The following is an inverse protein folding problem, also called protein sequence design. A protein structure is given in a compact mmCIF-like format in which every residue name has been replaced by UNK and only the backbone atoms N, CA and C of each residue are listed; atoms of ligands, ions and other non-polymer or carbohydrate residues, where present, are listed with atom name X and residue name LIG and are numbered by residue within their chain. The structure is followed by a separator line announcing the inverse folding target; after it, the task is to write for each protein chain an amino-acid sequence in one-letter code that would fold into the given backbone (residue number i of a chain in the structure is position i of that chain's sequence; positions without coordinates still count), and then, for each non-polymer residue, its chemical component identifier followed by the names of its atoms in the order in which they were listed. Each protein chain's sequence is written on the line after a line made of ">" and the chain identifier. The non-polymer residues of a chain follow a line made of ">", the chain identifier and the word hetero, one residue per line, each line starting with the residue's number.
data_IF_354488662343
#
_entry.id   IF_354488662343
#
_cell.length_a   1.000
_cell.length_b   1.000
_cell.length_c   1.000
_cell.angle_alpha   90.00
_cell.angle_beta   90.00
_cell.angle_gamma   90.00
#
_symmetry.space_group_name_H-M   'P 1'
#
loop_
_entity.id
_entity.type
_entity.pdbx_description
1 polymer ?
#
# COMPACT_ATOMS: atom_id res chain seq x y z
N UNK A 1 -13.38 -22.00 -26.24
CA UNK A 1 -12.89 -21.41 -25.26
C UNK A 1 -13.03 -20.52 -24.46
N UNK A 2 -13.40 -20.29 -23.50
CA UNK A 2 -13.67 -18.21 -23.15
C UNK A 2 -11.95 -18.50 -23.40
N UNK A 3 -11.93 -16.74 -23.10
CA UNK A 3 -10.58 -15.97 -23.24
C UNK A 3 -9.95 -16.45 -21.60
N UNK A 4 -10.95 -16.05 -20.88
CA UNK A 4 -10.27 -16.40 -19.23
C UNK A 4 -10.51 -17.39 -19.00
N UNK A 5 -9.68 -18.46 -19.41
CA UNK A 5 -9.84 -19.97 -18.78
C UNK A 5 -8.99 -20.55 -19.65
N UNK A 6 -7.67 -20.91 -18.90
CA UNK A 6 -6.24 -21.91 -19.73
C UNK A 6 -5.95 -23.07 -18.76
N UNK A 7 -6.09 -23.85 -19.69
CA UNK A 7 -5.24 -25.42 -19.22
C UNK A 7 -4.14 -25.49 -20.28
N UNK A 8 -3.16 -26.05 -19.16
CA UNK A 8 -1.86 -26.34 -18.98
C UNK A 8 -1.68 -27.63 -18.94
N UNK A 9 -1.22 -28.91 -19.53
CA UNK A 9 -0.33 -29.87 -19.17
C UNK A 9 1.05 -29.91 -18.88
N UNK A 10 1.51 -30.18 -17.64
CA UNK A 10 2.74 -29.56 -17.61
C UNK A 10 3.87 -30.67 -16.68
N UNK A 11 4.44 -31.52 -16.88
CA UNK A 11 5.18 -32.46 -16.11
C UNK A 11 3.89 -33.65 -15.48
N UNK A 12 3.24 -33.55 -16.55
CA UNK A 12 1.88 -34.94 -15.77
C UNK A 12 0.78 -34.36 -15.07
N UNK A 13 1.04 -33.10 -15.00
CA UNK A 13 -0.48 -32.42 -13.82
C UNK A 13 -0.90 -31.53 -15.02
N UNK A 14 -2.21 -31.07 -14.21
CA UNK A 14 -3.13 -30.25 -15.40
C UNK A 14 -3.43 -29.47 -14.28
N UNK A 15 -3.18 -28.28 -15.35
CA UNK A 15 -3.27 -26.93 -14.50
C UNK A 15 -4.04 -26.14 -15.00
N UNK A 16 -5.21 -25.78 -14.55
CA UNK A 16 -6.19 -25.02 -15.06
C UNK A 16 -6.43 -23.60 -14.46
N UNK A 17 -6.48 -22.21 -14.94
CA UNK A 17 -6.53 -20.85 -15.04
C UNK A 17 -7.47 -20.62 -15.19
N UNK A 18 -8.28 -19.90 -14.13
CA UNK A 18 -9.24 -18.66 -14.51
C UNK A 18 -9.23 -17.47 -14.28
N UNK A 19 -9.26 -16.49 -15.14
CA UNK A 19 -9.17 -14.91 -15.42
C UNK A 19 -10.09 -14.17 -14.63
N UNK A 20 -10.15 -13.65 -14.01
CA UNK A 20 -11.53 -13.20 -13.31
C UNK A 20 -11.13 -11.48 -13.57
N UNK A 21 -12.47 -10.33 -13.14
CA UNK A 21 -12.67 -8.99 -13.69
C UNK A 21 -13.08 -8.77 -11.80
N UNK A 22 -12.92 -9.48 -10.93
CA UNK A 22 -13.31 -9.04 -9.44
C UNK A 22 -14.22 -8.12 -9.27
N UNK A 23 -14.95 -7.96 -10.19
CA UNK A 23 -16.41 -7.49 -10.01
C UNK A 23 -17.69 -7.45 -10.82
N UNK A 24 -17.21 -9.09 -11.63
CA UNK A 24 -18.68 -9.44 -12.93
C UNK A 24 -19.33 -10.62 -11.91
N UNK A 25 -20.85 -10.84 -12.41
CA UNK A 25 -21.08 -12.14 -11.52
C UNK A 25 -20.83 -13.28 -12.57
N UNK A 26 -20.50 -12.62 -13.59
CA UNK A 26 -20.46 -14.30 -14.79
C UNK A 26 -19.20 -14.69 -14.23
N UNK A 27 -18.11 -13.93 -13.92
CA UNK A 27 -16.79 -14.57 -13.09
C UNK A 27 -17.52 -15.42 -11.73
N UNK A 28 -18.02 -15.29 -11.25
CA UNK A 28 -18.43 -16.07 -10.30
C UNK A 28 -19.13 -17.21 -10.07
N UNK A 29 -19.93 -17.22 -11.31
CA UNK A 29 -20.65 -18.31 -11.99
C UNK A 29 -19.70 -19.19 -13.20
N UNK A 30 -19.11 -18.65 -13.97
CA UNK A 30 -18.06 -19.35 -14.22
C UNK A 30 -16.97 -20.31 -13.42
N UNK A 31 -16.23 -19.36 -12.48
CA UNK A 31 -15.46 -20.18 -11.29
C UNK A 31 -16.22 -21.03 -10.63
N UNK A 32 -17.78 -21.14 -10.44
CA UNK A 32 -18.26 -22.37 -10.27
C UNK A 32 -18.61 -23.19 -11.05
N UNK A 33 -19.17 -22.85 -11.87
CA UNK A 33 -19.02 -24.03 -12.90
C UNK A 33 -17.81 -24.99 -13.18
N UNK A 34 -16.82 -23.79 -13.24
CA UNK A 34 -15.92 -24.69 -13.91
C UNK A 34 -15.21 -25.76 -12.69
N UNK A 35 -15.12 -25.56 -11.00
CA UNK A 35 -15.41 -26.66 -9.98
C UNK A 35 -16.00 -27.18 -10.14
N UNK A 36 -17.10 -27.45 -10.45
CA UNK A 36 -18.14 -28.92 -10.51
C UNK A 36 -17.86 -29.71 -11.91
N UNK A 37 -17.67 -28.60 -12.99
CA UNK A 37 -17.02 -29.27 -14.28
C UNK A 37 -16.05 -30.22 -13.94
N UNK A 38 -14.36 -29.73 -13.16
CA UNK A 38 -13.39 -30.65 -13.60
C UNK A 38 -12.90 -30.72 -11.92
N UNK A 39 -13.99 -31.05 -11.04
CA UNK A 39 -13.67 -31.41 -9.79
C UNK A 39 -11.90 -31.76 -9.81
N UNK A 40 -11.59 -30.43 -9.18
CA UNK A 40 -10.03 -30.75 -9.00
C UNK A 40 -9.82 -30.88 -7.45
N UNK A 41 -8.45 -31.07 -7.52
CA UNK A 41 -7.71 -32.04 -6.24
C UNK A 41 -7.59 -31.19 -5.34
N UNK A 42 -7.06 -29.65 -5.60
CA UNK A 42 -6.76 -28.58 -5.40
C UNK A 42 -7.48 -27.18 -5.74
N UNK A 43 -7.75 -26.33 -5.46
CA UNK A 43 -8.06 -24.96 -5.66
C UNK A 43 -7.21 -23.83 -4.99
N UNK A 44 -6.40 -22.93 -6.03
CA UNK A 44 -5.24 -22.27 -5.42
C UNK A 44 -6.33 -21.09 -5.65
N UNK A 45 -6.27 -19.78 -5.09
CA UNK A 45 -6.88 -18.64 -4.68
C UNK A 45 -6.29 -17.33 -4.85
N UNK A 46 -6.38 -16.44 -5.41
CA UNK A 46 -5.60 -15.17 -5.49
C UNK A 46 -6.03 -14.57 -4.12
N UNK A 47 -5.93 -15.02 -3.34
CA UNK A 47 -5.87 -14.59 -1.50
C UNK A 47 -4.95 -14.41 -0.62
N UNK A 48 -4.03 -13.38 -0.01
CA UNK A 48 -3.45 -14.09 0.86
C UNK A 48 -4.32 -14.66 2.02
N UNK A 49 -3.47 -15.17 3.32
CA UNK A 49 -4.20 -15.74 4.68
C UNK A 49 -5.67 -14.91 5.11
N UNK A 50 -4.84 -13.61 5.46
CA UNK A 50 -5.68 -12.16 6.17
C UNK A 50 -6.90 -11.62 5.21
N UNK A 51 -6.86 -12.08 3.84
CA UNK A 51 -7.21 -11.34 3.26
C UNK A 51 -8.81 -12.62 2.97
N UNK A 52 -8.34 -13.51 2.87
CA UNK A 52 -9.48 -14.75 3.02
C UNK A 52 -9.79 -14.75 4.33
N UNK A 53 -9.29 -14.76 5.72
CA UNK A 53 -10.20 -14.80 6.76
C UNK A 53 -10.76 -13.12 6.99
N UNK A 54 -10.67 -12.33 6.22
CA UNK A 54 -11.50 -10.74 6.45
C UNK A 54 -12.72 -10.85 5.60
N UNK A 55 -12.27 -11.72 4.29
CA UNK A 55 -13.76 -12.30 3.68
C UNK A 55 -14.46 -13.30 4.27
N UNK A 56 -14.14 -13.81 4.94
CA UNK A 56 -15.09 -14.66 5.51
C UNK A 56 -15.59 -14.85 6.93
N UNK A 57 -14.70 -13.78 7.52
CA UNK A 57 -15.25 -13.13 9.01
C UNK A 57 -15.15 -11.91 9.06
N UNK A 58 -15.94 -11.11 8.34
CA UNK A 58 -15.83 -8.87 8.07
C UNK A 58 -16.36 -8.67 9.24
N UNK A 59 -16.75 -9.11 10.35
CA UNK A 59 -17.05 -8.39 11.72
C UNK A 59 -16.14 -8.40 12.57
N UNK A 60 -15.15 -9.90 12.83
CA UNK A 60 -13.82 -9.31 13.12
C UNK A 60 -12.64 -8.21 12.69
N UNK A 61 -12.74 -7.88 11.46
CA UNK A 61 -11.85 -6.90 10.65
C UNK A 61 -12.56 -5.66 11.13
N UNK A 62 -13.93 -4.97 11.82
CA UNK A 62 -14.38 -3.84 11.67
C UNK A 62 -13.97 -3.03 12.94
N UNK A 63 -13.06 -3.46 13.59
CA UNK A 63 -11.98 -2.40 14.85
C UNK A 63 -10.84 -2.83 14.01
N UNK A 64 -10.27 -1.18 13.29
CA UNK A 64 -9.13 -1.00 13.49
C UNK A 64 -8.74 -0.21 14.12
N UNK A 65 -7.56 -0.91 14.82
CA UNK A 65 -7.00 -0.01 15.99
C UNK A 65 -6.03 1.23 15.13
N UNK A 66 -6.59 2.41 14.94
CA UNK A 66 -5.60 3.15 14.28
C UNK A 66 -4.35 3.71 14.87
N UNK A 67 -4.38 3.61 16.06
CA UNK A 67 -2.97 4.18 17.17
C UNK A 67 -2.11 3.06 16.75
N UNK A 68 -2.24 1.29 16.84
CA UNK A 68 -1.37 0.42 16.67
C UNK A 68 -1.19 0.61 15.38
N UNK A 69 -1.89 0.95 14.14
CA UNK A 69 -1.15 1.47 12.60
C UNK A 69 -0.18 2.09 12.65
N UNK A 70 -0.27 3.49 13.51
CA UNK A 70 0.43 4.38 13.35
C UNK A 70 1.36 3.89 14.53
N UNK A 71 2.36 3.69 14.87
CA UNK A 71 2.93 2.97 16.30
C UNK A 71 3.95 2.11 14.55
N UNK A 72 3.14 0.70 14.60
CA UNK A 72 3.86 0.16 13.43
C UNK A 72 4.52 1.10 12.53
N UNK A 73 4.31 1.95 12.10
CA UNK A 73 4.55 3.20 10.67
C UNK A 73 3.71 2.56 9.42
N UNK A 74 2.54 1.93 10.02
CA UNK A 74 1.80 1.68 8.82
C UNK A 74 0.92 2.63 7.78
N UNK A 75 0.81 3.95 8.61
CA UNK A 75 -0.05 5.10 8.27
C UNK A 75 -0.20 4.92 6.89
N UNK A 76 0.85 5.14 5.89
CA UNK A 76 1.07 5.10 4.28
C UNK A 76 0.17 3.99 3.60
N UNK A 77 0.65 2.94 4.44
CA UNK A 77 -0.04 1.69 3.87
C UNK A 77 -1.89 1.40 4.14
N UNK A 78 -2.25 1.69 5.27
CA UNK A 78 -3.83 2.22 5.50
C UNK A 78 -4.15 3.12 4.53
N UNK A 79 -4.14 4.11 4.28
CA UNK A 79 -4.23 5.08 3.32
C UNK A 79 -4.18 4.49 1.99
N UNK A 80 -2.91 3.47 1.50
CA UNK A 80 -3.12 3.31 -0.06
C UNK A 80 -4.03 2.39 -0.20
N UNK A 81 -4.36 0.95 1.26
CA UNK A 81 -5.71 0.08 1.41
C UNK A 81 -6.77 0.71 1.42
N UNK A 82 -7.04 2.01 1.80
CA UNK A 82 -8.50 2.76 1.57
C UNK A 82 -8.67 2.88 0.35
N UNK A 83 -7.52 3.38 -0.35
CA UNK A 83 -7.59 4.61 -1.65
C UNK A 83 -7.97 3.14 -2.74
N UNK A 84 -7.43 1.84 -3.03
CA UNK A 84 -7.51 0.60 -3.36
C UNK A 84 -9.15 0.02 -3.12
N UNK A 85 -9.25 0.23 -2.26
CA UNK A 85 -10.77 -0.53 -1.50
C UNK A 85 -11.59 0.51 -2.13
N UNK A 86 -11.68 1.66 -1.83
CA UNK A 86 -13.03 2.80 -2.26
C UNK A 86 -12.81 2.66 -3.78
N UNK A 87 -11.78 2.63 -4.60
CA UNK A 87 -11.73 2.31 -6.25
C UNK A 87 -12.45 1.09 -6.75
N UNK A 88 -12.06 0.13 -5.78
CA UNK A 88 -12.72 -1.22 -6.28
C UNK A 88 -14.41 -1.20 -5.79
N UNK A 89 -14.47 -0.84 -4.71
CA UNK A 89 -16.25 -0.42 -4.20
C UNK A 89 -16.78 0.46 -5.14
N UNK A 90 -16.60 1.43 -5.55
CA UNK A 90 -16.55 2.16 -6.89
C UNK A 90 -17.36 1.26 -8.63
N UNK A 91 -16.29 0.49 -8.52
CA UNK A 91 -16.04 -0.39 -9.90
C UNK A 91 -17.49 -1.66 -9.20
N UNK A 92 -17.41 -1.94 -7.99
CA UNK A 92 -18.30 -3.02 -7.81
C UNK A 92 -19.90 -2.33 -7.47
N UNK A 93 -19.98 -1.03 -7.23
CA UNK A 93 -21.65 -0.73 -7.25
C UNK A 93 -21.98 -0.26 -9.04
N UNK A 94 -20.60 -0.08 -9.55
CA UNK A 94 -22.09 -0.29 -10.96
C UNK A 94 -22.52 -1.80 -11.26
N UNK A 95 -21.71 -2.46 -10.74
CA UNK A 95 -21.88 -4.06 -11.41
C UNK A 95 -22.57 -4.80 -10.50
N UNK A 96 -23.10 -4.39 -9.27
CA UNK A 96 -24.05 -4.62 -8.44
C UNK A 96 -23.21 -6.16 -7.32
N UNK A 97 -21.56 -6.32 -7.90
CA UNK A 97 -21.26 -7.36 -6.91
C UNK A 97 -20.10 -6.64 -6.48
N UNK A 98 -19.92 -7.81 -5.28
CA UNK A 98 -18.73 -6.76 -4.44
C UNK A 98 -17.35 -7.19 -4.51
N UNK A 99 -16.20 -6.52 -4.22
CA UNK A 99 -15.26 -7.09 -5.09
C UNK A 99 -14.71 -8.20 -3.91
N UNK A 100 -13.90 -9.62 -4.98
CA UNK A 100 -13.71 -10.98 -4.12
C UNK A 100 -15.01 -11.38 -3.71
N UNK A 101 -15.83 -11.26 -4.61
CA UNK A 101 -17.10 -12.10 -4.71
C UNK A 101 -16.82 -13.29 -5.15
N UNK A 102 -16.06 -13.36 -6.56
CA UNK A 102 -15.45 -14.54 -7.31
C UNK A 102 -14.48 -15.82 -6.64
N UNK A 103 -13.61 -14.76 -5.50
CA UNK A 103 -12.98 -15.36 -4.34
C UNK A 103 -13.32 -16.50 -3.35
N UNK A 104 -14.31 -15.77 -2.59
CA UNK A 104 -15.31 -16.70 -1.73
C UNK A 104 -16.66 -17.58 -2.59
N UNK A 105 -17.19 -17.61 -3.81
CA UNK A 105 -17.58 -18.39 -4.76
C UNK A 105 -16.45 -19.65 -4.51
N UNK A 106 -15.27 -19.37 -5.07
CA UNK A 106 -14.60 -20.41 -5.01
C UNK A 106 -14.35 -21.04 -3.79
N UNK A 107 -14.06 -20.39 -2.57
CA UNK A 107 -13.65 -20.73 -1.18
C UNK A 107 -15.13 -21.79 -1.10
N UNK A 108 -16.64 -21.22 -0.92
CA UNK A 108 -17.87 -21.55 -0.56
C UNK A 108 -18.13 -22.74 -1.42
N UNK A 109 -17.49 -22.84 -2.63
CA UNK A 109 -18.02 -24.29 -3.22
C UNK A 109 -16.82 -25.34 -2.97
N UNK A 110 -15.79 -24.55 -3.24
CA UNK A 110 -14.52 -25.75 -2.37
C UNK A 110 -14.87 -26.34 -1.23
N UNK A 111 -15.49 -25.68 -0.19
CA UNK A 111 -15.88 -26.31 0.93
C UNK A 111 -17.14 -27.40 0.58
N UNK A 112 -18.17 -26.94 0.41
CA UNK A 112 -19.57 -27.84 -0.41
C UNK A 112 -18.70 -29.22 -0.92
N UNK A 113 -17.95 -29.20 -1.79
CA UNK A 113 -17.31 -30.65 -2.85
C UNK A 113 -16.35 -30.64 -1.92
N UNK A 114 -15.94 -30.34 -0.39
CA UNK A 114 -14.45 -31.41 0.42
C UNK A 114 -13.39 -31.03 -0.42
N UNK A 115 -13.43 -29.99 -1.55
CA UNK A 115 -11.66 -29.58 -2.29
C UNK A 115 -11.02 -29.18 -1.56
N UNK A 116 -9.61 -29.41 -1.02
CA UNK A 116 -8.65 -28.65 -0.38
C UNK A 116 -8.42 -27.22 -1.00
N UNK A 117 -8.26 -25.92 -0.40
CA UNK A 117 -7.68 -24.72 -1.17
C UNK A 117 -6.68 -24.56 -0.59
N UNK A 118 -5.47 -23.57 -1.30
CA UNK A 118 -4.68 -22.70 -1.23
C UNK A 118 -4.45 -21.61 -1.27
N UNK A 119 -3.74 -20.45 -0.62
CA UNK A 119 -4.10 -19.21 -0.47
C UNK A 119 -2.72 -18.81 -1.00
N UNK A 120 -2.70 -18.57 -2.51
CA UNK A 120 -1.67 -18.34 -3.62
C UNK A 120 -1.05 -17.21 -3.86
N UNK A 121 -1.72 -15.71 -2.97
CA UNK A 121 -1.00 -14.45 -2.93
C UNK A 121 -0.19 -14.23 -1.87
N UNK A 122 0.78 -13.21 -2.48
CA UNK A 122 1.73 -12.56 -1.49
C UNK A 122 0.85 -11.65 -0.34
N UNK A 123 1.27 -11.47 0.74
CA UNK A 123 0.31 -10.74 1.67
C UNK A 123 0.67 -9.04 0.76
N UNK A 124 -0.96 -8.86 0.60
CA UNK A 124 -0.64 -7.14 0.19
C UNK A 124 0.43 -5.90 0.88
N UNK A 125 0.94 -5.71 2.22
CA UNK A 125 1.67 -5.30 2.41
C UNK A 125 2.89 -5.38 2.47
N UNK A 126 3.23 -6.70 2.24
CA UNK A 126 4.72 -6.65 1.75
C UNK A 126 5.12 -6.45 -0.09
N UNK A 127 4.05 -6.81 -0.71
CA UNK A 127 3.18 -6.05 -2.13
C UNK A 127 4.18 -4.55 -2.14
N UNK A 128 2.76 -3.66 -1.28
CA UNK A 128 2.97 -2.13 -0.94
C UNK A 128 4.39 -2.20 -1.30
N UNK A 129 4.87 -2.79 0.66
CA UNK A 129 6.45 -1.84 1.41
C UNK A 129 7.40 -2.31 0.66
N UNK A 130 7.46 -3.68 -0.50
CA UNK A 130 7.84 -4.11 -1.65
C UNK A 130 8.51 -2.59 -2.43
N UNK A 131 7.05 -2.41 -3.45
CA UNK A 131 6.80 -0.73 -4.62
C UNK A 131 7.40 0.21 -3.68
N UNK A 132 7.20 0.74 -2.29
CA UNK A 132 7.86 1.12 -1.57
C UNK A 132 9.08 1.46 -1.68
N UNK A 133 10.00 0.53 -0.88
CA UNK A 133 11.15 -0.14 -0.69
C UNK A 133 12.26 0.33 -1.98
N UNK A 134 11.71 -0.56 -3.21
CA UNK A 134 12.45 -0.53 -4.51
C UNK A 134 12.40 1.29 -5.33
N UNK A 135 11.44 1.77 -4.28
CA UNK A 135 10.93 2.82 -5.81
C UNK A 135 12.40 4.19 -5.38
N UNK A 136 13.13 4.81 -5.77
CA UNK A 136 13.86 6.30 -5.27
C UNK A 136 12.83 7.34 -4.69
N UNK A 137 12.95 8.08 -4.30
CA UNK A 137 12.26 9.45 -3.94
C UNK A 137 11.55 10.12 -4.67
N UNK A 138 11.79 10.05 -6.36
CA UNK A 138 10.73 10.72 -7.44
C UNK A 138 9.98 9.87 -7.64
N UNK A 139 9.97 8.67 -7.50
CA UNK A 139 9.16 7.33 -7.85
C UNK A 139 8.00 7.27 -6.89
N UNK A 140 8.61 7.45 -4.87
CA UNK A 140 7.59 7.46 -4.11
C UNK A 140 6.55 8.76 -4.59
N UNK A 141 6.86 10.02 -4.75
CA UNK A 141 6.33 10.94 -4.90
C UNK A 141 5.27 10.72 -6.08
N UNK A 142 5.97 10.16 -7.06
CA UNK A 142 4.58 10.05 -8.51
C UNK A 142 3.66 8.76 -7.87
N UNK A 143 4.09 7.84 -6.74
CA UNK A 143 3.10 6.89 -6.51
C UNK A 143 2.05 7.46 -5.47
N UNK A 144 2.62 8.64 -4.76
CA UNK A 144 1.94 8.88 -3.75
C UNK A 144 0.69 9.81 -4.45
N UNK A 145 1.46 10.75 -5.25
CA UNK A 145 0.20 11.17 -6.40
C UNK A 145 -0.52 10.84 -7.23
N UNK A 146 -0.11 9.66 -7.69
CA UNK A 146 -1.27 8.96 -8.71
C UNK A 146 -2.90 8.30 -7.58
N UNK A 147 -2.40 7.53 -6.53
CA UNK A 147 -3.07 7.19 -5.15
C UNK A 147 -3.67 8.52 -4.67
N UNK A 148 -3.27 9.15 -4.67
CA UNK A 148 -3.80 10.49 -4.34
C UNK A 148 -5.15 11.00 -5.64
N UNK A 149 -5.06 10.95 -6.59
CA UNK A 149 -5.44 11.51 -7.92
C UNK A 149 -6.44 10.21 -7.79
N UNK A 150 -6.61 9.19 -7.79
CA UNK A 150 -7.26 8.24 -8.58
C UNK A 150 -8.26 8.35 -6.91
N UNK A 151 -7.89 8.64 -5.91
CA UNK A 151 -8.95 8.70 -4.77
C UNK A 151 -10.27 10.14 -4.88
N UNK A 152 -9.89 10.94 -5.58
CA UNK A 152 -10.52 12.24 -6.00
C UNK A 152 -11.23 12.15 -7.45
N UNK A 153 -10.62 10.87 -8.26
CA UNK A 153 -11.17 10.66 -9.54
C UNK A 153 -12.64 10.41 -9.69
N UNK A 154 -13.53 11.00 -10.50
CA UNK A 154 -15.01 10.65 -10.73
C UNK A 154 -14.92 9.96 -11.58
N UNK A 155 -14.01 9.30 -12.65
CA UNK A 155 -14.37 8.73 -13.30
C UNK A 155 -15.08 7.03 -13.40
N UNK A 156 -16.10 7.46 -13.27
CA UNK A 156 -17.44 5.86 -13.47
C UNK A 156 -16.89 4.95 -14.30
N UNK A 157 -16.16 3.84 -14.42
CA UNK A 157 -16.06 2.39 -15.51
C UNK A 157 -17.19 1.57 -15.69
N UNK A 158 -17.70 2.19 -16.88
CA UNK A 158 -19.27 1.27 -17.25
C UNK A 158 -18.43 -0.32 -17.29
N UNK A 159 -19.57 -1.01 -17.14
CA UNK A 159 -19.26 -2.33 -17.46
C UNK A 159 -19.05 -2.92 -18.51
N UNK A 160 -19.25 -2.60 -20.30
CA UNK A 160 -18.81 -2.43 -21.06
C UNK A 160 -17.29 -2.18 -21.51
N UNK A 161 -16.63 -1.01 -20.22
CA UNK A 161 -15.29 -0.88 -20.63
C UNK A 161 -14.35 -2.02 -19.29
N UNK A 162 -14.83 -2.75 -18.58
CA UNK A 162 -14.82 -3.59 -17.23
C UNK A 162 -14.54 -4.96 -18.00
N UNK A 163 -15.71 -5.62 -19.17
CA UNK A 163 -15.55 -6.43 -20.19
C UNK A 163 -14.70 -6.44 -21.30
N UNK A 164 -14.11 -5.19 -21.35
CA UNK A 164 -13.25 -5.12 -23.00
C UNK A 164 -11.88 -4.95 -22.26
N UNK A 165 -11.71 -4.83 -21.05
CA UNK A 165 -10.39 -4.67 -19.85
C UNK A 165 -10.12 -6.14 -20.11
N UNK A 166 -11.12 -7.60 -20.14
CA UNK A 166 -10.61 -8.86 -20.51
C UNK A 166 -10.13 -9.26 -21.66
N UNK A 167 -10.74 -8.78 -22.66
CA UNK A 167 -10.18 -8.66 -24.03
C UNK A 167 -8.44 -8.28 -23.95
N UNK A 168 -7.52 -9.05 -24.33
CA UNK A 168 -6.04 -8.64 -23.94
C UNK A 168 -5.39 -7.64 -24.60
N UNK A 169 -5.79 -7.27 -25.76
CA UNK A 169 -5.10 -6.21 -25.99
C UNK A 169 -5.29 -4.67 -25.31
N UNK A 170 -6.32 -4.55 -24.57
CA UNK A 170 -6.62 -3.77 -23.80
C UNK A 170 -5.33 -3.50 -22.50
N UNK A 171 -5.50 -4.60 -21.94
CA UNK A 171 -5.21 -5.34 -20.54
C UNK A 171 -3.07 -4.90 -20.98
N UNK A 172 -2.75 -5.61 -22.35
CA UNK A 172 -1.39 -5.54 -22.41
C UNK A 172 -1.11 -4.15 -22.91
N UNK A 173 -1.96 -2.59 -22.92
CA UNK A 173 -1.86 -1.87 -23.56
C UNK A 173 -1.58 -0.70 -22.43
N UNK A 174 -2.11 -0.85 -21.33
CA UNK A 174 -2.17 -0.48 -20.22
C UNK A 174 -0.91 -1.13 -18.97
N UNK A 175 -0.72 -2.41 -19.56
CA UNK A 175 0.67 -2.49 -18.89
C UNK A 175 1.63 -2.14 -19.51
N UNK A 176 1.85 -1.75 -20.43
CA UNK A 176 3.00 -0.96 -21.40
C UNK A 176 2.98 0.59 -20.67
N UNK A 177 1.96 0.74 -20.78
CA UNK A 177 1.95 2.37 -20.07
C UNK A 177 2.10 2.45 -18.65
N UNK A 178 1.82 1.68 -17.59
CA UNK A 178 2.61 1.45 -16.68
C UNK A 178 3.96 1.08 -16.43
N UNK A 179 4.42 0.11 -17.43
CA UNK A 179 5.77 0.06 -17.18
C UNK A 179 6.49 0.96 -17.93
N UNK A 180 6.20 2.11 -18.80
CA UNK A 180 7.27 2.96 -19.33
C UNK A 180 6.66 4.00 -17.78
N UNK A 181 5.77 4.22 -17.68
CA UNK A 181 5.56 5.53 -16.41
C UNK A 181 5.91 5.42 -14.99
N UNK A 182 6.02 3.96 -14.66
CA UNK A 182 6.13 3.55 -13.19
C UNK A 182 6.72 1.90 -13.27
N UNK A 183 7.92 1.82 -13.85
CA UNK A 183 8.84 0.27 -14.21
C UNK A 183 8.69 -0.53 -12.74
N UNK A 184 8.91 -0.02 -11.44
CA UNK A 184 9.03 -0.70 -10.14
C UNK A 184 7.81 -1.04 -9.75
N UNK A 185 6.85 0.26 -9.79
CA UNK A 185 5.46 -0.39 -9.62
C UNK A 185 5.18 -1.68 -10.58
N UNK A 186 4.80 -1.42 -11.42
CA UNK A 186 4.85 -2.90 -12.63
C UNK A 186 5.62 -3.89 -11.98
N UNK A 187 7.19 -3.72 -12.18
CA UNK A 187 7.81 -4.92 -11.49
C UNK A 187 7.22 -5.55 -10.36
N UNK A 188 6.77 -5.04 -9.30
CA UNK A 188 6.41 -5.39 -7.92
C UNK A 188 4.83 -5.63 -7.87
N UNK A 189 4.29 -5.17 -8.64
CA UNK A 189 2.38 -5.14 -8.23
C UNK A 189 2.17 -6.17 -9.10
N UNK A 190 2.96 -6.56 -10.49
CA UNK A 190 2.65 -8.02 -11.28
C UNK A 190 4.16 -9.01 -11.70
N UNK A 191 5.13 -8.41 -12.20
CA UNK A 191 5.93 -9.31 -12.28
C UNK A 191 6.61 -10.26 -11.13
N UNK A 192 6.16 -9.66 -9.78
CA UNK A 192 7.48 -10.53 -8.71
C UNK A 192 6.00 -11.17 -8.27
N UNK A 193 4.50 -10.72 -8.45
CA UNK A 193 3.47 -11.63 -7.94
C UNK A 193 3.25 -12.66 -8.48
N UNK A 194 3.19 -12.10 -9.95
CA UNK A 194 2.83 -13.54 -11.42
C UNK A 194 3.84 -14.56 -11.05
N UNK A 195 5.53 -14.97 -10.57
CA UNK A 195 6.24 -15.60 -10.32
C UNK A 195 5.62 -16.24 -8.80
N UNK A 196 4.81 -15.19 -8.09
CA UNK A 196 4.83 -15.37 -7.08
C UNK A 196 3.91 -16.82 -6.60
N UNK A 197 2.67 -16.31 -7.67
CA UNK A 197 1.22 -16.86 -7.52
C UNK A 197 1.46 -18.32 -8.75
N UNK A 198 2.46 -18.42 -9.14
CA UNK A 198 2.60 -19.38 -9.88
C UNK A 198 3.85 -20.00 -9.46
N UNK A 199 4.57 -20.33 -8.68
CA UNK A 199 5.08 -20.81 -7.93
C UNK A 199 4.27 -21.82 -6.52
N UNK A 200 3.63 -20.72 -6.27
CA UNK A 200 2.44 -21.27 -5.18
C UNK A 200 1.71 -22.58 -5.64
N UNK A 201 0.85 -21.86 -6.68
CA UNK A 201 0.32 -22.78 -7.37
C UNK A 201 0.97 -24.38 -8.08
N UNK A 202 2.01 -24.03 -8.54
CA UNK A 202 3.33 -25.21 -8.27
C UNK A 202 3.37 -26.07 -7.33
N UNK A 203 3.79 -25.51 -6.48
CA UNK A 203 3.92 -26.12 -5.27
C UNK A 203 2.63 -26.65 -4.27
N UNK A 204 1.21 -26.40 -4.87
CA UNK A 204 -0.14 -27.12 -4.23
C UNK A 204 -0.29 -28.29 -5.02
N UNK A 205 -0.42 -29.46 -3.77
CA UNK A 205 -0.76 -30.79 -4.26
C UNK A 205 -1.82 -30.83 -4.75
N UNK A 206 -1.92 -31.90 -5.62
CA UNK A 206 -2.26 -32.90 -6.69
C UNK A 206 -2.03 -32.85 -7.31
N UNK A 207 -2.71 -33.81 -8.74
CA UNK A 207 -2.57 -33.81 -10.53
C UNK A 207 -3.21 -32.85 -11.11
N UNK A 208 -4.64 -32.33 -10.39
CA UNK A 208 -5.83 -31.51 -11.13
C UNK A 208 -5.79 -30.60 -10.49
N UNK A 209 -5.02 -29.48 -10.68
CA UNK A 209 -4.92 -28.24 -10.01
C UNK A 209 -5.79 -26.93 -10.53
N UNK A 210 -6.77 -26.12 -10.11
CA UNK A 210 -7.59 -25.29 -10.58
C UNK A 210 -7.02 -24.05 -9.66
N UNK A 211 -6.86 -22.96 -10.41
CA UNK A 211 -6.25 -22.18 -9.90
C UNK A 211 -7.26 -20.60 -10.09
N UNK A 212 -7.86 -19.51 -9.53
CA UNK A 212 -8.43 -18.63 -9.92
C UNK A 212 -7.44 -16.98 -9.72
N UNK A 213 -7.60 -16.40 -10.48
CA UNK A 213 -6.77 -15.36 -10.49
C UNK A 213 -7.31 -13.94 -11.19
N UNK A 214 -6.69 -12.72 -11.49
CA UNK A 214 -7.20 -11.76 -11.82
C UNK A 214 -6.93 -12.21 -13.26
N UNK A 215 -7.63 -11.40 -14.32
CA UNK A 215 -7.21 -11.74 -15.51
C UNK A 215 -5.84 -11.31 -15.97
N UNK A 216 -5.58 -10.17 -15.12
CA UNK A 216 -3.96 -9.57 -15.59
C UNK A 216 -3.02 -10.57 -15.22
N UNK A 217 -3.23 -11.21 -14.58
CA UNK A 217 -2.11 -12.15 -13.96
C UNK A 217 -2.10 -13.64 -14.64
N UNK A 218 -3.28 -13.87 -15.84
CA UNK A 218 -3.08 -15.17 -16.39
C UNK A 218 -2.11 -15.54 -17.53
N UNK A 219 -1.05 -14.22 -17.82
CA UNK A 219 -0.31 -14.43 -19.22
C UNK A 219 0.88 -14.79 -18.46
N UNK A 220 0.95 -14.08 -17.44
CA UNK A 220 2.58 -13.75 -16.21
C UNK A 220 2.64 -15.20 -15.56
N UNK A 221 1.40 -15.60 -14.93
CA UNK A 221 1.50 -16.99 -14.25
C UNK A 221 1.73 -18.22 -15.28
N UNK A 222 1.34 -17.97 -16.55
CA UNK A 222 1.14 -18.70 -17.50
C UNK A 222 2.55 -19.47 -17.92
N UNK A 223 3.52 -18.24 -17.98
CA UNK A 223 4.79 -18.02 -18.61
C UNK A 223 5.83 -18.75 -17.75
N UNK A 224 5.39 -17.94 -16.22
CA UNK A 224 5.89 -18.56 -15.58
C UNK A 224 6.09 -20.12 -14.49
N UNK A 225 4.64 -20.34 -14.73
CA UNK A 225 4.47 -21.88 -14.94
C UNK A 225 5.41 -23.02 -15.85
N UNK A 226 5.00 -22.28 -17.10
CA UNK A 226 5.64 -23.27 -18.90
C UNK A 226 7.25 -23.12 -18.06
N UNK A 227 8.02 -22.05 -17.51
CA UNK A 227 9.11 -21.74 -17.17
C UNK A 227 10.10 -23.08 -16.14
N UNK A 228 8.78 -22.91 -15.16
CA UNK A 228 9.50 -23.85 -14.23
C UNK A 228 9.01 -25.35 -14.43
N UNK A 229 8.11 -25.41 -15.59
CA UNK A 229 7.98 -26.90 -15.70
C UNK A 229 9.12 -27.08 -16.87
N UNK A 230 9.54 -26.55 -17.75
CA UNK A 230 11.05 -26.68 -18.14
C UNK A 230 12.53 -27.01 -17.76
N UNK A 231 12.13 -26.51 -16.34
CA UNK A 231 13.24 -26.49 -15.38
C UNK A 231 14.02 -24.95 -15.53
N UNK A 232 13.42 -24.02 -16.17
CA UNK A 232 14.06 -22.62 -16.67
C UNK A 232 14.11 -21.72 -15.77
N UNK A 233 13.00 -22.33 -14.54
CA UNK A 233 13.16 -21.06 -13.14
C UNK A 233 12.91 -21.86 -12.04
N UNK A 234 13.16 -21.24 -10.95
CA UNK A 234 13.00 -21.53 -9.32
C UNK A 234 12.02 -21.35 -8.88
N UNK A 235 10.88 -22.46 -8.09
CA UNK A 235 9.83 -22.28 -7.60
C UNK A 235 10.17 -21.38 -6.02
N UNK A 236 11.29 -21.28 -5.53
CA UNK A 236 11.97 -20.48 -4.71
C UNK A 236 11.67 -18.93 -4.77
N UNK A 237 10.47 -18.38 -3.70
CA UNK A 237 9.94 -16.96 -4.01
C UNK A 237 10.66 -16.15 -2.53
N UNK A 238 11.77 -16.50 -1.25
CA UNK A 238 12.12 -15.93 -0.43
C UNK A 238 12.22 -14.60 -0.58
N UNK A 239 13.42 -14.34 -1.93
CA UNK A 239 13.34 -13.36 -2.36
C UNK A 239 12.25 -12.23 -2.30
N UNK A 240 11.33 -12.73 -2.50
CA UNK A 240 10.14 -12.03 -3.20
C UNK A 240 9.13 -11.80 -2.11
N UNK A 241 9.17 -12.82 -1.01
CA UNK A 241 8.46 -13.08 -0.02
C UNK A 241 8.33 -12.02 0.96
N UNK A 242 9.16 -11.76 1.37
CA UNK A 242 9.76 -10.18 2.02
C UNK A 242 10.19 -8.90 1.55
N UNK A 243 10.07 -7.89 2.73
CA UNK A 243 10.38 -6.53 2.21
C UNK A 243 11.85 -6.37 2.42
N UNK A 244 12.90 -5.87 1.49
CA UNK A 244 14.30 -5.90 1.51
C UNK A 244 14.71 -5.09 2.83
N UNK A 245 15.53 -5.49 3.37
CA UNK A 245 16.22 -5.00 4.57
C UNK A 245 16.76 -4.00 3.87
N UNK A 246 16.83 -2.56 4.46
CA UNK A 246 17.76 -1.19 4.42
C UNK A 246 19.17 -1.53 4.60
N UNK A 247 19.91 -1.62 3.83
CA UNK A 247 21.46 -1.86 3.82
C UNK A 247 22.09 -1.16 5.27
N UNK A 248 23.22 -1.19 5.58
CA UNK A 248 23.79 -0.14 7.16
C UNK A 248 23.94 0.59 6.79
N UNK A 249 24.68 0.95 5.11
CA UNK A 249 25.22 1.86 4.52
C UNK A 249 23.54 2.88 4.33
N UNK A 250 23.04 2.34 4.16
CA UNK A 250 21.49 3.37 4.21
C UNK A 250 20.81 3.83 5.70
N UNK A 251 21.07 3.12 6.29
CA UNK A 251 21.00 3.11 7.94
C UNK A 251 22.32 4.47 8.80
N UNK A 252 23.39 3.80 7.98
CA UNK A 252 24.00 5.45 8.20
C UNK A 252 23.88 6.63 7.84
N UNK A 253 23.38 6.82 6.40
CA UNK A 253 23.04 7.94 5.38
C UNK A 253 22.10 8.74 6.01
N UNK A 254 20.98 7.72 6.95
CA UNK A 254 19.45 8.38 7.80
C UNK A 254 20.29 9.71 9.23
N UNK A 255 21.27 9.05 9.23
CA UNK A 255 21.66 10.01 10.49
C UNK A 255 22.54 11.10 10.05
N UNK A 256 23.04 11.11 8.47
CA UNK A 256 23.95 11.92 8.04
C UNK A 256 23.53 13.35 8.17
N UNK A 257 22.45 13.72 7.80
CA UNK A 257 21.77 15.25 8.18
C UNK A 257 21.61 15.59 9.55
N UNK A 258 20.72 14.52 10.35
CA UNK A 258 21.32 14.99 11.99
C UNK A 258 21.80 15.27 12.41
N UNK A 259 22.90 14.39 12.47
CA UNK A 259 24.17 14.75 12.91
C UNK A 259 25.19 16.16 12.08
N UNK A 260 24.56 16.27 10.96
CA UNK A 260 25.48 17.45 10.18
C UNK A 260 24.50 18.81 11.09
N UNK A 261 23.23 18.85 11.31
CA UNK A 261 22.45 19.56 11.77
C UNK A 261 23.05 20.69 13.19
N UNK A 262 23.15 19.40 13.86
CA UNK A 262 23.83 19.28 15.32
C UNK A 262 25.24 19.62 15.46
N UNK A 263 26.02 18.88 14.81
CA UNK A 263 27.41 19.70 13.92
C UNK A 263 27.54 20.78 14.16
N UNK A 264 26.43 21.27 13.07
CA UNK A 264 26.60 23.02 12.90
C UNK A 264 26.40 23.96 13.81
N UNK A 265 25.09 23.45 14.61
CA UNK A 265 24.38 24.14 15.69
C UNK A 265 25.73 24.00 17.04
N UNK A 266 26.70 23.00 17.44
CA UNK A 266 27.71 22.96 18.44
C UNK A 266 29.24 24.01 17.85
N UNK A 267 29.46 23.78 16.52
CA UNK A 267 29.57 24.99 15.98
C UNK A 267 29.96 26.26 15.72
N UNK A 268 28.80 26.92 15.92
CA UNK A 268 28.51 28.11 16.18
C UNK A 268 28.39 28.41 17.47
N UNK A 269 28.28 27.51 18.77
CA UNK A 269 28.13 27.89 19.98
C UNK A 269 29.55 28.00 20.09
N UNK A 270 30.60 27.18 19.31
CA UNK A 270 32.06 27.12 19.64
C UNK A 270 32.82 28.31 18.81
N UNK A 271 32.82 28.38 17.74
CA UNK A 271 33.11 29.47 17.26
C UNK A 271 32.47 31.16 16.77
N UNK A 272 30.89 31.22 16.98
CA UNK A 272 30.85 31.97 17.62
C UNK A 272 29.98 32.84 18.39
N UNK A 273 30.26 31.77 19.40
CA UNK A 273 29.90 32.01 21.08
C UNK A 273 28.11 31.92 21.22
N UNK A 274 27.79 32.13 22.73
CA UNK A 274 26.36 31.78 22.82
C UNK A 274 25.15 32.31 22.34
N UNK A 275 25.73 33.79 21.41
CA UNK A 275 24.66 34.62 20.48
C UNK A 275 24.68 33.79 19.53
N UNK A 276 25.58 32.96 18.63
CA UNK A 276 25.32 32.56 17.33
C UNK A 276 25.05 31.20 17.69
N UNK A 277 25.19 30.54 18.92
CA UNK A 277 24.81 29.13 18.77
C UNK A 277 23.27 29.01 19.14
N UNK A 278 22.37 30.12 20.06
CA UNK A 278 21.44 30.89 20.71
C UNK A 278 20.57 30.61 18.94
N UNK A 279 21.18 31.64 18.41
CA UNK A 279 20.62 31.99 17.12
C UNK A 279 19.92 30.60 15.91
N UNK A 280 20.81 29.97 16.14
CA UNK A 280 20.64 28.27 15.27
C UNK A 280 19.81 27.69 15.67
N UNK A 281 19.88 27.57 17.38
CA UNK A 281 19.38 26.62 18.12
C UNK A 281 18.01 27.04 18.11
N UNK A 282 17.44 28.16 17.95
CA UNK A 282 16.25 28.89 17.90
C UNK A 282 15.51 28.95 16.32
N UNK A 283 16.20 29.34 15.44
CA UNK A 283 16.59 29.20 14.05
C UNK A 283 15.92 27.16 13.38
N UNK A 284 16.11 26.36 13.95
CA UNK A 284 16.00 25.26 14.35
C UNK A 284 14.42 24.92 14.89
N UNK A 285 14.56 25.35 15.75
CA UNK A 285 13.29 25.21 16.81
C UNK A 285 12.48 25.63 15.82
N UNK A 286 12.54 26.62 16.00
CA UNK A 286 10.53 27.62 15.20
C UNK A 286 10.73 27.33 13.99
N UNK A 287 11.39 27.07 13.20
CA UNK A 287 11.28 26.59 11.52
C UNK A 287 10.99 25.38 11.48
N UNK A 288 11.10 24.15 12.56
CA UNK A 288 10.32 22.97 12.33
C UNK A 288 9.22 22.54 13.48
N UNK A 289 8.68 23.92 14.11
CA UNK A 289 7.73 23.50 15.35
C UNK A 289 6.36 24.52 14.17
N UNK A 290 6.62 25.62 13.86
CA UNK A 290 5.60 26.45 13.15
C UNK A 290 4.91 25.77 12.05
N UNK A 291 5.49 25.31 11.12
CA UNK A 291 4.89 24.83 9.82
C UNK A 291 4.45 23.66 10.39
N UNK A 292 5.05 22.82 11.09
CA UNK A 292 4.30 21.48 11.54
C UNK A 292 3.00 22.18 12.48
N UNK A 293 2.95 22.69 13.37
CA UNK A 293 2.08 23.63 14.14
C UNK A 293 0.86 23.93 13.01
N UNK A 294 0.88 24.86 12.07
CA UNK A 294 0.14 25.51 11.10
C UNK A 294 -0.50 24.27 10.07
N UNK A 295 0.20 23.32 9.34
CA UNK A 295 0.06 22.55 9.08
C UNK A 295 -1.23 21.30 9.54
N UNK A 296 -1.10 21.52 10.90
CA UNK A 296 -1.83 20.64 11.77
C UNK A 296 -3.41 21.59 12.19
N UNK A 297 -3.50 23.00 12.44
CA UNK A 297 -4.67 23.34 12.55
C UNK A 297 -5.04 23.02 11.19
N UNK A 298 -4.30 23.50 9.79
CA UNK A 298 -4.81 23.22 8.63
C UNK A 298 -5.70 22.01 8.32
N UNK A 299 -4.93 20.73 9.02
CA UNK A 299 -6.00 19.68 9.23
C UNK A 299 -7.33 19.61 9.84
N UNK A 300 -7.30 20.47 10.57
CA UNK A 300 -8.14 20.54 11.90
C UNK A 300 -8.06 19.90 13.07
N UNK A 301 -6.63 19.67 13.11
CA UNK A 301 -6.11 19.07 14.59
C UNK A 301 -6.81 19.50 15.83
N UNK A 302 -6.92 18.78 17.02
CA UNK A 302 -7.20 18.89 18.15
C UNK A 302 -6.14 20.22 18.84
N UNK A 303 -6.83 21.24 19.24
CA UNK A 303 -6.05 22.26 20.14
C UNK A 303 -4.34 21.54 20.92
N UNK A 304 -4.54 20.27 20.96
CA UNK A 304 -3.57 19.74 21.99
C UNK A 304 -2.87 18.72 21.08
N UNK A 305 -3.05 18.48 20.07
CA UNK A 305 -2.52 17.78 19.12
C UNK A 305 -1.63 18.87 18.20
N UNK A 306 -2.07 20.37 17.98
CA UNK A 306 -1.19 21.22 17.95
C UNK A 306 -0.38 21.44 18.46
N UNK A 307 -0.45 21.77 19.68
CA UNK A 307 0.62 22.33 20.49
C UNK A 307 1.69 20.93 20.65
N UNK A 308 1.47 19.67 20.92
CA UNK A 308 1.97 18.59 20.69
C UNK A 308 2.89 18.45 19.35
N UNK A 309 2.48 18.79 18.37
CA UNK A 309 3.45 19.31 16.81
C UNK A 309 4.13 19.87 17.29
N UNK A 310 3.82 21.45 17.66
CA UNK A 310 4.56 22.52 17.80
C UNK A 310 6.07 21.88 18.46
N UNK A 311 5.88 21.27 20.15
CA UNK A 311 6.41 20.91 20.62
C UNK A 311 7.68 19.66 20.37
N UNK A 312 6.98 18.56 19.47
CA UNK A 312 7.70 17.59 19.22
C UNK A 312 8.62 17.79 17.80
N UNK A 313 8.10 18.75 16.77
CA UNK A 313 8.73 18.45 15.94
C UNK A 313 10.28 18.71 15.73
N UNK A 314 10.78 20.00 16.20
CA UNK A 314 12.08 20.34 16.21
C UNK A 314 13.05 18.76 16.47
N UNK A 315 12.66 17.76 17.43
CA UNK A 315 13.75 16.41 18.36
C UNK A 315 12.78 15.73 17.44
N UNK A 316 11.57 15.99 17.25
CA UNK A 316 11.52 14.25 15.97
C UNK A 316 11.52 14.46 14.34
N UNK A 317 12.16 15.45 13.80
CA UNK A 317 12.90 15.85 12.51
C UNK A 317 14.66 15.57 12.65
N UNK A 318 15.02 15.56 14.09
CA UNK A 318 16.31 15.00 14.44
C UNK A 318 16.41 13.23 14.24
N UNK A 319 15.16 13.17 14.51
CA UNK A 319 15.05 10.99 14.98
C UNK A 319 14.76 10.47 13.29
N UNK A 320 15.55 9.70 12.85
CA UNK A 320 15.25 9.06 11.38
C UNK A 320 14.23 8.06 11.51
N UNK A 321 13.81 7.59 12.55
CA UNK A 321 12.85 6.36 12.83
C UNK A 321 11.21 7.36 13.48
N UNK A 322 11.43 8.03 14.03
CA UNK A 322 9.76 9.17 14.39
C UNK A 322 9.44 9.99 14.08
N UNK A 323 8.56 10.23 12.53
CA UNK A 323 8.78 11.69 12.43
C UNK A 323 7.37 12.44 12.97
N UNK A 324 7.11 14.11 13.21
CA UNK A 324 6.57 14.84 14.14
C UNK A 324 4.95 13.83 13.80
N UNK A 325 4.85 13.22 12.59
CA UNK A 325 3.35 13.68 12.29
C UNK A 325 2.88 11.61 12.80
N UNK A 326 3.82 10.61 13.18
CA UNK A 326 3.12 9.68 13.92
C UNK A 326 2.49 10.47 15.49
N UNK A 327 3.70 10.76 16.02
CA UNK A 327 3.57 11.59 17.34
C UNK A 327 1.74 12.09 17.27
N UNK A 328 1.61 13.34 16.53
CA UNK A 328 0.54 14.07 15.68
C UNK A 328 -0.53 13.05 15.96
N UNK A 329 -0.43 12.47 14.62
CA UNK A 329 -1.72 11.49 14.51
C UNK A 329 -2.05 10.58 16.02
N UNK A 330 -1.14 9.76 16.54
CA UNK A 330 -1.26 9.57 17.54
C UNK A 330 -2.04 10.23 18.66
N UNK A 331 -1.86 11.39 19.16
CA UNK A 331 -1.97 11.99 20.02
C UNK A 331 -3.69 12.19 19.59
N UNK A 332 -4.00 12.80 17.90
CA UNK A 332 -5.66 13.36 17.44
C UNK A 332 -5.85 12.00 17.60
N UNK A 333 -5.62 10.79 17.26
CA UNK A 333 -6.64 9.29 17.74
C UNK A 333 -6.95 9.50 19.23
N UNK A 334 -5.59 9.25 19.90
CA UNK A 334 -6.52 9.31 21.46
C UNK A 334 -7.36 10.45 21.50
N UNK A 335 -7.06 11.69 21.56
CA UNK A 335 -8.22 12.94 21.84
C UNK A 335 -9.27 12.97 21.28
N UNK A 336 -9.57 12.45 19.81
CA UNK A 336 -10.74 12.56 19.06
C UNK A 336 -10.96 11.38 18.54
N UNK A 337 -11.08 10.32 19.48
CA UNK A 337 -11.50 8.38 19.29
C UNK A 337 -12.26 8.35 18.51
N UNK A 338 -12.12 7.52 17.23
CA UNK A 338 -12.87 7.26 15.85
C UNK A 338 -13.40 6.40 16.63
N UNK A 339 -15.58 6.56 16.00
CA UNK A 339 -16.51 5.60 16.07
C UNK A 339 -16.34 4.53 15.29
N UNK A 340 -17.85 3.80 15.69
CA UNK A 340 -17.45 3.12 14.55
C UNK A 340 -18.05 3.05 13.72
N UNK A 341 -19.19 3.93 13.27
CA UNK A 341 -19.62 5.02 12.23
C UNK A 341 -18.53 5.73 11.33
N UNK A 342 -17.28 5.88 11.99
CA UNK A 342 -16.36 6.51 10.96
C UNK A 342 -15.68 5.65 10.28
N UNK A 343 -15.50 4.14 10.86
CA UNK A 343 -15.24 2.63 10.40
C UNK A 343 -15.77 2.48 8.89
N UNK A 344 -17.67 2.22 9.46
CA UNK A 344 -18.23 2.16 8.19
C UNK A 344 -18.30 2.99 7.05
N UNK A 345 -18.30 3.94 7.14
CA UNK A 345 -18.45 5.14 6.35
C UNK A 345 -16.76 5.44 5.42
N UNK A 346 -15.82 5.01 5.95
CA UNK A 346 -14.54 5.35 5.91
C UNK A 346 -14.25 5.31 4.04
N UNK A 347 -14.65 3.94 3.46
CA UNK A 347 -14.26 3.88 2.02
C UNK A 347 -14.97 4.84 0.74
N UNK A 348 -16.27 5.48 2.15
CA UNK A 348 -17.15 6.60 0.81
C UNK A 348 -16.81 8.11 1.06
N UNK A 349 -16.43 8.17 2.21
CA UNK A 349 -15.68 9.15 2.98
C UNK A 349 -14.27 9.90 2.35
N UNK A 350 -13.24 8.95 2.05
CA UNK A 350 -12.02 8.64 1.25
C UNK A 350 -12.13 9.44 0.25
N UNK A 351 -13.27 9.53 -0.52
CA UNK A 351 -13.39 9.68 -1.91
C UNK A 351 -14.00 11.28 -2.10
N UNK A 352 -14.49 11.83 -0.77
CA UNK A 352 -15.09 13.21 -0.62
C UNK A 352 -14.18 13.79 -0.10
N UNK A 353 -14.00 15.30 -0.75
CA UNK A 353 -13.02 15.78 0.10
C UNK A 353 -13.28 16.35 1.56
N UNK A 354 -14.99 16.44 1.59
CA UNK A 354 -15.50 16.93 3.27
C UNK A 354 -15.16 15.88 4.33
N UNK A 355 -15.09 14.83 3.33
CA UNK A 355 -15.26 13.42 4.61
C UNK A 355 -13.39 13.00 4.80
N UNK A 356 -12.57 13.67 4.44
CA UNK A 356 -11.01 14.15 5.31
C UNK A 356 -11.24 14.92 6.72
N UNK A 357 -11.85 15.47 6.60
CA UNK A 357 -12.63 16.76 7.61
C UNK A 357 -13.28 15.87 8.52
N UNK A 358 -14.46 15.55 7.94
CA UNK A 358 -15.51 15.40 8.54
C UNK A 358 -15.63 13.59 9.44
N UNK A 359 -14.50 12.69 8.82
CA UNK A 359 -14.50 11.33 9.25
C UNK A 359 -13.13 11.49 10.57
N UNK A 360 -13.27 11.11 11.64
CA UNK A 360 -11.99 11.31 12.61
C UNK A 360 -11.18 10.21 11.90
N UNK A 361 -11.42 9.16 11.73
CA UNK A 361 -9.93 8.04 11.25
C UNK A 361 -9.52 9.21 9.84
N UNK A 362 -9.82 9.48 8.82
CA UNK A 362 -9.34 10.06 7.76
C UNK A 362 -8.43 11.55 8.42
N UNK A 363 -8.99 12.34 9.23
CA UNK A 363 -8.58 13.25 10.30
C UNK A 363 -7.56 12.85 11.26
N UNK A 364 -7.42 12.11 11.42
CA UNK A 364 -5.94 11.74 12.04
C UNK A 364 -5.28 11.07 11.00
N UNK A 365 -5.25 10.64 9.95
CA UNK A 365 -4.38 10.55 8.63
C UNK A 365 -4.00 11.58 8.18
N UNK A 366 -4.82 12.53 7.58
CA UNK A 366 -4.52 13.95 7.72
C UNK A 366 -3.80 14.25 8.43
N UNK A 367 -3.88 14.24 9.66
CA UNK A 367 -2.85 15.12 10.80
C UNK A 367 -1.89 14.68 10.54
N UNK A 368 -1.35 13.49 10.19
CA UNK A 368 -0.10 12.48 10.12
C UNK A 368 0.19 13.79 8.92
N UNK A 369 -0.32 12.83 7.81
CA UNK A 369 0.38 13.96 6.66
C UNK A 369 0.88 15.14 6.59
N UNK A 370 0.00 15.87 7.23
CA UNK A 370 -0.12 17.68 6.89
C UNK A 370 1.15 17.49 8.24
N UNK A 371 1.26 17.35 9.24
CA UNK A 371 2.47 17.71 9.84
C UNK A 371 3.83 17.40 9.58
N UNK A 372 3.45 15.91 8.85
CA UNK A 372 5.06 15.41 8.83
C UNK A 372 5.14 16.14 7.39
N UNK A 373 4.73 16.58 6.37
CA UNK A 373 5.06 17.84 5.20
C UNK A 373 5.38 19.31 6.11
N UNK A 374 4.86 19.79 6.75
CA UNK A 374 5.44 21.06 7.39
C UNK A 374 6.33 20.73 8.34
N UNK A 375 6.83 19.49 8.90
CA UNK A 375 8.21 19.52 9.76
C UNK A 375 9.21 18.78 8.18
N UNK A 376 8.85 18.53 7.51
CA UNK A 376 9.87 18.77 6.49
C UNK A 376 10.59 19.72 5.85
N UNK A 377 9.17 20.63 5.47
CA UNK A 377 9.61 22.25 5.27
C UNK A 377 10.80 23.16 5.98
N UNK A 378 9.99 22.94 7.01
CA UNK A 378 10.70 23.58 8.40
C UNK A 378 12.28 23.07 8.69
N UNK A 379 12.52 21.51 8.14
CA UNK A 379 13.63 21.07 8.59
C UNK A 379 14.80 21.52 7.15
N UNK A 380 14.05 21.67 6.02
CA UNK A 380 14.94 22.03 4.82
C UNK A 380 14.73 23.68 5.15
N UNK A 381 14.18 24.68 5.36
CA UNK A 381 14.30 26.16 5.99
C UNK A 381 15.26 26.44 7.08
N UNK A 382 15.34 25.24 7.89
CA UNK A 382 15.93 25.95 9.35
C UNK A 382 17.57 25.29 8.66
N UNK A 383 17.83 24.31 7.76
CA UNK A 383 19.06 23.36 7.65
C UNK A 383 19.65 24.76 6.26
N UNK A 384 18.97 25.56 5.91
CA UNK A 384 19.26 26.44 4.86
C UNK A 384 19.89 27.85 5.48
N UNK A 385 18.65 28.10 6.71
CA UNK A 385 18.81 29.51 7.43
C UNK A 385 20.33 29.18 8.45
N UNK A 386 20.09 27.86 8.85
CA UNK A 386 21.60 27.26 10.10
C UNK A 386 23.08 27.41 9.02
N UNK A 387 23.06 27.15 8.33
CA UNK A 387 23.95 27.18 6.94
C UNK A 387 24.52 28.55 6.77
N UNK A 388 23.34 29.75 6.33
CA UNK A 388 23.72 30.91 6.29
C UNK A 388 24.52 31.72 7.48
N UNK A 389 23.87 31.33 8.73
CA UNK A 389 24.59 32.08 10.26
C UNK A 389 25.44 31.72 10.49
N UNK A 390 26.23 30.20 9.81
CA UNK A 390 27.65 29.43 9.87
C UNK A 390 28.05 30.67 9.53
N UNK A 391 28.23 30.32 8.17
CA UNK A 391 28.72 31.19 7.20
C UNK A 391 28.89 33.14 7.66
N UNK A 392 28.25 33.42 8.12
CA UNK A 392 28.61 34.99 9.08
C UNK A 392 29.38 34.47 10.51
N UNK A 393 29.63 33.11 10.99
CA UNK A 393 30.47 33.37 12.17
C UNK A 393 32.02 33.19 11.62
N UNK A 394 32.41 32.03 10.78
CA UNK A 394 33.32 31.67 9.94
C UNK A 394 33.81 32.58 8.86
#
# INVERSE_FOLDING_TARGET
>A
MSQTRKELELNGRRITLIGTAHVSAESCKEVEDTIKEIQPDCIGIELDERRADSIQNPDKYRNLDIVKVLKNHEGFMLLANLVLASFQRRMGMNTGVKPGQEMLTAMNVAAELNIPTVMVDRPIQVTLKRAWAKNRLWGKCKLLASLLSSAFSKEEVSEDEIENLKKGNEMDSMMNELSEYMPVVKEVLIDERDRYLASKIWASNGNNVLAVLGAGHLPGVQAYLEKLASGQASADVEEIAFVPKKTFGAKLLSWLIPLLIVGLIVSGFIYGGLQAGTKMLSSWFLWNSIPAAIMTVVALGHPVTVIVSFLSAPFTSLCPFIGVGIVSGIIQALVCKPKVSDMENLQDDISKFKGWYKNRILRVLLVFILSSLGSSFGTFAAGADIIKLFTQVV
#
